data_IF_288588651943
#
_entry.id   IF_288588651943
#
_cell.length_a   1.000
_cell.length_b   1.000
_cell.length_c   1.000
_cell.angle_alpha   90.00
_cell.angle_beta   90.00
_cell.angle_gamma   90.00
#
_symmetry.space_group_name_H-M   'P 1'
#
loop_
_entity.id
_entity.type
_entity.pdbx_description
1 polymer ?
#
# COMPACT_ATOMS: atom_id res chain seq x y z
N UNK A 1 4.64 18.82 -13.52
CA UNK A 1 3.62 18.94 -12.53
C UNK A 1 4.20 19.55 -11.20
N UNK A 2 3.63 20.34 -10.57
CA UNK A 2 3.71 20.57 -9.13
C UNK A 2 2.92 20.19 -8.09
N UNK A 3 3.46 20.01 -7.09
CA UNK A 3 2.48 19.56 -5.83
C UNK A 3 1.72 20.35 -5.36
N UNK A 4 0.44 20.40 -5.37
CA UNK A 4 -0.51 21.26 -4.69
C UNK A 4 -0.18 21.51 -2.96
N UNK A 5 0.14 22.92 -3.23
CA UNK A 5 0.60 22.99 -1.62
C UNK A 5 -0.33 23.27 -0.58
N UNK A 6 -1.64 23.11 -0.94
CA UNK A 6 -2.50 22.67 -0.08
C UNK A 6 -2.45 21.49 0.47
N UNK A 7 -2.42 20.68 -0.30
CA UNK A 7 -2.09 19.20 0.31
C UNK A 7 -1.24 18.15 0.83
N UNK A 8 0.24 19.01 1.05
CA UNK A 8 1.55 18.64 1.29
C UNK A 8 1.78 17.97 2.47
N UNK A 9 0.77 18.19 3.10
CA UNK A 9 0.88 17.22 4.12
C UNK A 9 0.01 15.66 4.58
N UNK A 10 -1.11 16.14 3.83
CA UNK A 10 -2.06 15.14 3.34
C UNK A 10 -2.20 14.59 2.28
N UNK A 11 -0.80 14.39 1.56
CA UNK A 11 -0.76 13.34 0.23
C UNK A 11 0.38 13.07 0.13
N UNK A 12 0.90 12.04 -0.64
CA UNK A 12 2.09 11.89 -1.39
C UNK A 12 2.70 12.11 -2.71
N UNK A 13 3.49 13.23 -2.84
CA UNK A 13 3.34 13.78 -4.53
C UNK A 13 4.61 12.77 -4.57
N UNK A 14 4.78 12.28 -6.15
CA UNK A 14 5.40 11.78 -7.22
C UNK A 14 5.71 12.62 -8.73
N UNK A 15 6.80 12.43 -8.66
CA UNK A 15 6.81 13.18 -10.03
C UNK A 15 6.93 11.74 -11.23
N UNK A 16 6.91 10.65 -10.46
CA UNK A 16 6.75 9.24 -11.47
C UNK A 16 5.12 8.77 -11.28
N UNK A 17 5.26 9.14 -12.79
CA UNK A 17 3.51 8.45 -13.51
C UNK A 17 3.45 7.18 -12.82
N UNK A 18 2.08 6.90 -12.13
CA UNK A 18 1.52 5.62 -11.81
C UNK A 18 1.10 4.81 -12.66
N UNK A 19 1.08 3.46 -13.17
CA UNK A 19 -0.20 2.40 -13.76
C UNK A 19 -0.80 2.02 -12.25
N UNK A 20 -1.85 2.29 -12.53
CA UNK A 20 -3.11 2.24 -11.42
C UNK A 20 -3.37 0.16 -12.24
N UNK A 21 -3.21 -0.17 -13.18
CA UNK A 21 -4.13 -1.59 -13.42
C UNK A 21 -2.93 -2.85 -12.52
N UNK A 22 -1.81 -1.82 -12.62
CA UNK A 22 -0.69 -3.28 -12.18
C UNK A 22 -1.14 -2.58 -10.80
N UNK A 23 -1.39 -1.37 -9.65
CA UNK A 23 -1.15 -1.49 -8.82
C UNK A 23 -2.66 -2.25 -7.91
N UNK A 24 -3.46 -2.17 -9.40
CA UNK A 24 -4.80 -2.53 -8.55
C UNK A 24 -4.67 -4.16 -8.80
N UNK A 25 -4.34 -4.73 -9.81
CA UNK A 25 -3.67 -6.37 -9.74
C UNK A 25 -2.63 -7.25 -8.60
N UNK A 26 -1.45 -5.52 -8.38
CA UNK A 26 -0.54 -6.47 -7.42
C UNK A 26 -1.77 -6.33 -5.85
N UNK A 27 -2.57 -5.10 -5.68
CA UNK A 27 -3.50 -5.46 -4.55
C UNK A 27 -4.15 -6.24 -4.38
N UNK A 28 -4.14 -7.41 -5.12
CA UNK A 28 -5.61 -8.42 -4.93
C UNK A 28 -4.65 -9.63 -4.47
N UNK A 29 -3.44 -9.47 -4.62
CA UNK A 29 -2.16 -10.73 -3.85
C UNK A 29 -2.14 -10.42 -2.57
N UNK A 30 -2.70 -8.69 -1.78
CA UNK A 30 -2.65 -8.53 -0.07
C UNK A 30 -4.08 -8.89 0.42
N UNK A 31 -4.95 -9.06 -0.15
CA UNK A 31 -6.84 -9.93 0.25
C UNK A 31 -6.03 -11.11 1.29
N UNK A 32 -6.57 -11.10 1.67
CA UNK A 32 -6.74 -12.44 3.11
C UNK A 32 -6.20 -12.66 4.91
N UNK A 33 -5.66 -13.48 4.73
CA UNK A 33 -4.83 -13.29 6.13
C UNK A 33 -3.32 -13.61 5.80
N UNK A 34 -2.89 -12.59 6.22
CA UNK A 34 -0.92 -13.00 6.13
C UNK A 34 -0.69 -12.83 7.86
N UNK A 35 0.70 -13.18 7.98
CA UNK A 35 1.09 -12.76 8.91
C UNK A 35 2.43 -11.80 8.99
N UNK A 36 2.07 -10.49 9.03
CA UNK A 36 2.65 -9.38 9.17
C UNK A 36 4.04 -9.30 10.07
N UNK A 37 4.36 -10.37 10.49
CA UNK A 37 5.66 -10.88 11.31
C UNK A 37 7.08 -9.64 10.86
N UNK A 38 7.15 -9.74 9.86
CA UNK A 38 8.24 -9.17 8.72
C UNK A 38 8.19 -7.54 8.98
N UNK A 39 6.98 -6.70 9.30
CA UNK A 39 6.53 -5.47 9.39
C UNK A 39 6.62 -5.00 11.20
N UNK A 40 6.89 -5.99 11.82
CA UNK A 40 6.90 -5.94 12.91
C UNK A 40 8.48 -5.23 13.79
N UNK A 41 8.94 -3.96 14.22
CA UNK A 41 9.83 -3.50 14.58
C UNK A 41 10.13 -4.56 15.85
N UNK A 42 11.60 -4.60 16.27
CA UNK A 42 11.97 -5.48 17.36
C UNK A 42 11.46 -5.72 18.88
N UNK A 43 10.60 -4.34 18.82
CA UNK A 43 9.78 -4.19 20.24
C UNK A 43 8.40 -4.19 20.15
N UNK A 44 8.25 -4.55 19.00
CA UNK A 44 6.20 -4.97 18.57
C UNK A 44 5.72 -5.88 20.05
N UNK A 45 5.12 -5.06 20.78
CA UNK A 45 4.32 -5.65 21.87
C UNK A 45 2.97 -6.15 21.18
N UNK A 46 2.94 -7.23 20.57
CA UNK A 46 1.59 -7.44 19.76
C UNK A 46 1.53 -8.73 20.57
N UNK A 47 -0.05 -9.32 20.56
CA UNK A 47 0.02 -10.78 20.55
C UNK A 47 -0.54 -11.56 19.52
N UNK A 48 -0.08 -11.09 18.57
CA UNK A 48 -0.51 -11.33 17.24
C UNK A 48 -0.16 -10.79 16.14
N UNK A 49 0.75 -11.40 15.15
CA UNK A 49 1.31 -10.36 13.57
C UNK A 49 0.21 -10.59 12.75
N UNK A 50 -0.93 -11.76 12.61
CA UNK A 50 -1.60 -11.72 11.83
C UNK A 50 -2.70 -10.98 11.62
N UNK A 51 -2.84 -10.35 10.37
CA UNK A 51 -4.11 -9.55 9.76
C UNK A 51 -4.64 -9.83 9.00
N UNK A 52 -6.14 -9.60 8.52
CA UNK A 52 -6.93 -9.81 7.87
C UNK A 52 -7.08 -8.59 6.72
N UNK A 53 -6.65 -8.61 5.43
CA UNK A 53 -7.19 -6.84 4.06
C UNK A 53 -8.40 -7.88 3.67
N UNK A 54 -9.40 -7.15 4.44
CA UNK A 54 -10.87 -7.80 4.11
C UNK A 54 -10.96 -6.97 2.24
N UNK A 55 -10.57 -5.61 1.72
CA UNK A 55 -10.76 -4.90 0.70
C UNK A 55 -9.77 -3.71 0.51
N UNK A 56 -9.07 -3.75 -0.56
CA UNK A 56 -8.15 -2.24 -1.32
C UNK A 56 -8.96 -1.97 -2.51
N UNK A 57 -9.35 -0.72 -2.02
CA UNK A 57 -9.74 0.00 -3.52
C UNK A 57 -8.56 1.05 -3.71
N UNK A 58 -8.36 1.04 -5.20
CA UNK A 58 -7.41 2.07 -5.73
C UNK A 58 -8.21 2.62 -6.87
N UNK A 59 -8.95 3.94 -6.58
CA UNK A 59 -9.29 4.87 -7.40
C UNK A 59 -7.89 6.15 -7.79
N UNK A 60 -8.63 6.77 -9.38
CA UNK A 60 -7.82 7.65 -9.39
C UNK A 60 -8.73 8.61 -10.26
N UNK A 61 -8.82 10.07 -9.86
CA UNK A 61 -9.25 11.20 -10.09
C UNK A 61 -8.54 12.01 -10.30
N UNK A 62 -8.25 12.44 -11.79
CA UNK A 62 -6.79 13.51 -12.39
C UNK A 62 -5.76 13.01 -11.80
N UNK A 63 -5.33 13.83 -11.23
CA UNK A 63 -3.78 13.71 -10.46
C UNK A 63 -3.95 12.98 -9.10
N UNK A 64 -4.59 12.81 -8.74
CA UNK A 64 -4.70 11.85 -7.41
C UNK A 64 -5.42 10.53 -7.34
N UNK A 65 -4.11 9.72 -6.38
CA UNK A 65 -4.66 8.55 -6.62
C UNK A 65 -4.44 8.16 -5.23
N UNK A 66 -6.32 7.63 -4.70
CA UNK A 66 -6.38 7.46 -3.56
C UNK A 66 -6.33 5.69 -3.52
N UNK A 67 -5.82 5.10 -2.49
CA UNK A 67 -6.13 3.78 -1.43
C UNK A 67 -6.80 4.05 -0.66
N UNK A 68 -7.22 2.80 -0.57
CA UNK A 68 -8.47 2.53 0.31
C UNK A 68 -8.03 1.09 1.09
N UNK A 69 -7.65 0.89 2.22
CA UNK A 69 -7.26 -0.66 2.95
C UNK A 69 -8.15 -0.55 3.81
N UNK A 70 -9.24 -1.57 4.14
CA UNK A 70 -10.26 -2.08 5.03
C UNK A 70 -9.77 -3.58 5.59
N UNK A 71 -9.14 -3.79 7.04
CA UNK A 71 -9.09 -4.91 7.40
C UNK A 71 -9.32 -5.50 9.00
N UNK A 72 -9.33 -6.21 9.66
CA UNK A 72 -9.30 -6.47 11.12
C UNK A 72 -9.08 -5.55 11.73
N UNK A 73 -7.59 -4.68 11.94
CA UNK A 73 -6.38 -4.42 12.45
C UNK A 73 -5.72 -4.17 11.55
N UNK A 74 -4.86 -2.84 11.69
CA UNK A 74 -3.21 -2.90 11.23
C UNK A 74 -2.32 -3.09 12.26
N UNK A 75 -1.05 -3.42 11.92
CA UNK A 75 0.17 -3.34 12.45
C UNK A 75 0.60 -1.39 12.37
N UNK A 76 1.79 -1.21 13.27
CA UNK A 76 2.33 0.10 13.48
C UNK A 76 3.13 0.13 11.90
N UNK A 77 2.82 1.12 11.38
CA UNK A 77 3.22 1.22 9.42
C UNK A 77 2.62 0.46 8.58
N UNK A 78 2.33 -0.71 8.89
CA UNK A 78 1.52 -1.77 8.27
C UNK A 78 1.22 -1.07 6.49
N UNK A 79 0.07 -0.38 7.11
CA UNK A 79 -0.63 0.67 5.62
C UNK A 79 0.72 0.91 4.73
N UNK A 80 1.55 1.99 5.72
CA UNK A 80 2.57 2.36 4.73
C UNK A 80 3.15 1.66 3.78
N UNK A 81 3.66 0.77 4.52
CA UNK A 81 4.97 -0.09 3.43
C UNK A 81 3.86 -0.90 2.71
N UNK A 82 2.57 -1.08 3.07
CA UNK A 82 1.78 -2.17 1.59
C UNK A 82 1.78 -1.00 0.74
N UNK A 83 1.24 0.52 0.75
CA UNK A 83 1.33 1.94 0.16
C UNK A 83 2.58 2.15 -0.86
N UNK A 84 3.93 1.94 -0.36
CA UNK A 84 4.98 1.50 -0.40
C UNK A 84 4.95 0.53 -1.61
N UNK A 85 5.34 -0.53 -1.38
CA UNK A 85 5.10 -1.42 -2.51
C UNK A 85 3.94 -1.44 -3.83
N UNK A 86 2.97 -1.04 -3.20
CA UNK A 86 2.40 -1.00 -4.70
C UNK A 86 2.73 0.03 -5.12
N UNK A 87 3.03 1.17 -4.69
CA UNK A 87 3.80 2.73 -5.35
C UNK A 87 5.30 2.18 -6.02
N UNK A 88 6.00 1.44 -5.69
CA UNK A 88 7.15 0.71 -6.66
C UNK A 88 6.60 -0.24 -8.06
N UNK A 89 5.20 -0.89 -7.57
CA UNK A 89 4.65 -1.76 -8.92
C UNK A 89 4.47 -1.13 -9.55
N UNK A 90 3.34 0.30 -9.59
CA UNK A 90 3.27 1.66 -9.82
C UNK A 90 4.11 2.14 -10.84
N UNK A 91 4.75 2.18 -10.08
CA UNK A 91 6.09 3.59 -10.89
C UNK A 91 7.09 2.26 -11.89
N UNK A 92 6.50 0.87 -12.25
CA UNK A 92 7.18 -0.45 -13.03
C UNK A 92 8.73 -1.04 -12.13
N UNK A 93 8.98 -0.40 -10.83
CA UNK A 93 10.22 -1.33 -10.76
C UNK A 93 10.35 -2.52 -9.89
N UNK A 94 8.72 -3.52 -9.91
CA UNK A 94 8.54 -4.39 -9.98
C UNK A 94 7.50 -5.19 -10.59
N UNK A 95 6.94 -5.75 -11.29
CA UNK A 95 5.66 -6.81 -11.48
C UNK A 95 4.91 -7.01 -10.52
N UNK A 96 3.45 -7.18 -11.12
CA UNK A 96 2.11 -6.80 -9.45
C UNK A 96 2.60 -8.69 -8.72
N UNK A 97 3.01 -9.95 -9.70
CA UNK A 97 3.04 -11.10 -8.95
C UNK A 97 4.87 -10.64 -7.51
N UNK A 98 5.63 -10.18 -7.80
CA UNK A 98 6.34 -9.81 -7.06
C UNK A 98 5.86 -9.82 -5.77
N UNK A 99 4.59 -9.31 -5.43
CA UNK A 99 3.96 -8.96 -3.97
C UNK A 99 3.77 -10.30 -2.95
N UNK A 100 3.91 -11.57 -3.92
CA UNK A 100 3.50 -12.88 -3.27
C UNK A 100 4.55 -13.34 -2.79
N UNK A 101 5.86 -12.64 -2.02
CA UNK A 101 6.61 -12.88 -1.83
C UNK A 101 7.36 -12.38 -0.68
N UNK A 102 6.46 -11.29 -0.17
CA UNK A 102 6.34 -10.58 0.64
C UNK A 102 5.46 -11.39 1.70
#
# INVERSE_FOLDING_TARGET
RFPIPTMRFYSHFTYVPMDVEKMREASQYLLGEHDFKSFCGANAQVKTTVREIQDIQISKEQDMITIQVRGNGFLYNMVRILVGTLMEVGAGAYPPAHIKEY
#
